data_IF_365122348446
#
_entry.id   IF_365122348446
#
_cell.length_a   1.000
_cell.length_b   1.000
_cell.length_c   1.000
_cell.angle_alpha   90.00
_cell.angle_beta   90.00
_cell.angle_gamma   90.00
#
_symmetry.space_group_name_H-M   'P 1'
#
loop_
_entity.id
_entity.type
_entity.pdbx_description
1 polymer ?
#
# COMPACT_ATOMS: atom_id res chain seq x y z
N UNK A 1 20.61 -0.25 -6.77
CA UNK A 1 19.83 -0.14 -6.04
C UNK A 1 18.45 -0.88 -6.39
N UNK A 2 18.38 -1.72 -5.14
CA UNK A 2 17.22 -3.22 -4.97
C UNK A 2 16.16 -2.65 -4.57
N UNK A 3 16.29 -2.01 -3.94
CA UNK A 3 14.66 -1.64 -3.31
C UNK A 3 13.86 -0.23 -3.89
N UNK A 4 12.40 -0.34 -4.10
CA UNK A 4 11.37 0.83 -4.69
C UNK A 4 10.72 1.12 -3.14
N UNK A 5 10.11 1.61 -3.73
CA UNK A 5 9.36 2.73 -2.23
C UNK A 5 8.92 1.72 -1.77
N UNK A 6 8.23 0.65 -1.21
CA UNK A 6 8.03 -0.42 -0.50
C UNK A 6 8.53 -1.95 -0.77
N UNK A 7 10.21 -1.89 -0.68
CA UNK A 7 10.55 -3.58 -0.84
C UNK A 7 11.38 -3.54 -2.06
N UNK A 8 11.85 -4.48 -1.72
CA UNK A 8 12.26 -5.09 -3.51
C UNK A 8 11.58 -5.80 -3.86
N UNK A 9 11.15 -5.55 -5.50
CA UNK A 9 10.59 -6.14 -6.31
C UNK A 9 10.99 -6.42 -8.16
N UNK A 10 10.64 -7.65 -7.78
CA UNK A 10 10.97 -7.78 -9.77
C UNK A 10 9.90 -9.30 -10.18
N UNK A 11 10.48 -9.40 -11.83
CA UNK A 11 9.93 -10.45 -12.28
C UNK A 11 10.43 -11.65 -11.73
N UNK A 12 9.96 -12.95 -11.29
CA UNK A 12 10.10 -13.86 -11.09
C UNK A 12 11.11 -14.59 -11.91
N UNK A 13 12.45 -14.53 -11.69
CA UNK A 13 13.55 -15.32 -12.13
C UNK A 13 14.60 -15.57 -11.26
N UNK A 14 15.74 -16.17 -11.90
CA UNK A 14 17.46 -16.53 -11.32
C UNK A 14 17.29 -15.57 -10.55
N UNK A 15 17.70 -14.26 -10.82
CA UNK A 15 18.27 -13.16 -10.01
C UNK A 15 17.41 -12.94 -8.85
N UNK A 16 16.15 -12.59 -8.63
CA UNK A 16 15.23 -12.75 -7.77
C UNK A 16 15.78 -13.89 -7.03
N UNK A 17 15.61 -14.86 -7.20
CA UNK A 17 15.97 -15.78 -6.45
C UNK A 17 17.23 -16.58 -5.97
N UNK A 18 17.85 -15.63 -6.48
CA UNK A 18 19.47 -15.34 -5.68
C UNK A 18 20.04 -14.33 -4.68
N UNK A 19 18.99 -13.59 -4.87
CA UNK A 19 18.73 -12.50 -3.93
C UNK A 19 18.49 -12.78 -2.35
N UNK A 20 17.42 -14.31 -2.24
CA UNK A 20 16.85 -14.60 -1.16
C UNK A 20 17.75 -14.61 0.36
N UNK A 21 18.87 -15.58 -0.42
CA UNK A 21 20.12 -15.90 0.68
C UNK A 21 20.81 -15.12 1.19
N UNK A 22 21.26 -13.91 0.59
CA UNK A 22 21.80 -12.92 0.36
C UNK A 22 21.24 -11.77 1.31
N UNK A 23 19.79 -11.44 0.66
CA UNK A 23 18.91 -10.93 1.96
C UNK A 23 18.14 -10.75 3.23
N UNK A 24 18.49 -12.16 3.59
CA UNK A 24 18.52 -12.98 4.55
C UNK A 24 19.63 -12.76 5.47
N UNK A 25 20.78 -13.12 4.98
CA UNK A 25 21.81 -13.30 5.58
C UNK A 25 22.13 -11.59 5.90
N UNK A 26 21.91 -10.62 5.22
CA UNK A 26 21.79 -8.99 5.32
C UNK A 26 21.07 -8.24 6.40
N UNK A 27 19.95 -8.87 6.53
CA UNK A 27 18.88 -8.63 7.62
C UNK A 27 19.44 -9.56 8.86
N UNK A 28 19.78 -10.41 9.14
CA UNK A 28 20.04 -11.19 10.06
C UNK A 28 21.37 -10.98 10.65
N UNK A 29 21.67 -9.83 10.61
CA UNK A 29 23.23 -9.11 11.29
C UNK A 29 22.41 -8.63 12.47
N UNK A 30 21.55 -7.35 11.87
CA UNK A 30 20.63 -6.94 13.36
C UNK A 30 19.89 -7.24 13.99
N UNK A 31 18.60 -8.27 13.33
CA UNK A 31 17.87 -9.10 13.63
C UNK A 31 17.96 -10.80 13.90
N UNK A 32 17.67 -11.07 15.09
CA UNK A 32 17.90 -12.38 15.17
C UNK A 32 16.57 -12.96 15.44
N UNK A 33 15.40 -12.49 15.79
CA UNK A 33 14.08 -13.05 15.83
C UNK A 33 13.30 -12.02 15.04
N UNK A 34 13.06 -12.91 13.76
CA UNK A 34 12.55 -12.50 12.61
C UNK A 34 10.58 -13.00 12.04
N UNK A 35 9.96 -12.36 12.10
CA UNK A 35 8.91 -13.14 11.41
C UNK A 35 8.88 -12.83 10.35
N UNK A 36 8.57 -14.43 9.32
CA UNK A 36 8.55 -14.13 7.99
C UNK A 36 6.94 -15.00 7.91
N UNK A 37 6.13 -14.30 6.21
CA UNK A 37 5.13 -15.08 5.78
C UNK A 37 5.08 -14.51 4.42
N UNK A 38 4.22 -14.67 3.28
CA UNK A 38 4.00 -14.60 2.44
C UNK A 38 2.52 -14.16 1.71
N UNK A 39 2.72 -13.53 0.73
CA UNK A 39 1.44 -14.08 0.12
C UNK A 39 0.96 -14.82 -0.80
N UNK A 40 -0.18 -14.90 -1.34
CA UNK A 40 -0.60 -16.13 -2.36
C UNK A 40 -0.09 -16.51 -3.52
N UNK A 41 0.68 -15.99 -4.16
CA UNK A 41 1.49 -16.16 -5.06
C UNK A 41 2.14 -17.83 -5.74
N UNK A 42 2.07 -17.99 -6.25
CA UNK A 42 2.86 -19.54 -6.90
C UNK A 42 4.13 -19.58 -6.43
N UNK A 43 4.94 -18.59 -6.63
CA UNK A 43 6.36 -18.23 -6.54
C UNK A 43 6.95 -18.33 -4.98
N UNK A 44 5.86 -18.27 -4.15
CA UNK A 44 5.99 -17.80 -2.64
C UNK A 44 6.53 -19.34 -1.76
N UNK A 45 6.38 -20.39 -1.94
CA UNK A 45 7.47 -21.49 -1.39
C UNK A 45 8.91 -21.37 -1.84
N UNK A 46 9.31 -21.37 -3.02
CA UNK A 46 10.72 -20.90 -3.62
C UNK A 46 11.48 -20.24 -3.21
N UNK A 47 11.03 -19.23 -2.97
CA UNK A 47 11.40 -17.71 -2.33
C UNK A 47 11.48 -17.97 -0.81
N UNK A 48 10.52 -18.54 -0.41
CA UNK A 48 10.62 -19.15 1.46
C UNK A 48 11.90 -19.96 1.58
N UNK A 49 11.86 -20.95 0.86
CA UNK A 49 13.10 -21.65 1.13
C UNK A 49 14.14 -20.84 0.68
N UNK A 50 14.40 -19.96 -0.41
CA UNK A 50 15.52 -19.31 -0.51
C UNK A 50 16.07 -18.75 0.29
N UNK A 51 15.07 -17.87 1.00
CA UNK A 51 15.67 -15.99 2.08
C UNK A 51 15.91 -16.69 3.66
N UNK A 52 14.65 -17.95 3.60
CA UNK A 52 14.73 -18.86 5.31
C UNK A 52 16.49 -19.44 4.93
N UNK A 53 16.87 -19.62 3.67
CA UNK A 53 18.20 -20.16 3.90
C UNK A 53 19.33 -19.20 4.54
N UNK A 54 19.00 -18.24 3.95
CA UNK A 54 19.93 -16.76 4.23
C UNK A 54 19.80 -16.38 5.77
N UNK A 55 18.31 -16.57 6.20
CA UNK A 55 18.28 -16.08 7.64
C UNK A 55 18.55 -16.86 8.98
N UNK A 56 18.51 -18.00 8.27
CA UNK A 56 18.89 -19.49 9.56
C UNK A 56 20.83 -19.46 9.50
N UNK A 57 21.31 -19.45 8.40
CA UNK A 57 22.50 -19.30 8.60
C UNK A 57 23.36 -17.63 8.84
N UNK A 58 22.70 -16.81 8.34
CA UNK A 58 22.66 -15.80 9.54
C UNK A 58 22.73 -15.88 10.98
N UNK A 59 22.26 -17.11 11.38
CA UNK A 59 21.98 -16.96 13.30
C UNK A 59 20.47 -17.01 13.54
N UNK A 60 19.46 -16.43 12.48
CA UNK A 60 18.18 -15.80 13.03
C UNK A 60 17.18 -17.27 13.53
N UNK A 61 16.53 -17.21 14.63
CA UNK A 61 15.18 -17.82 14.79
C UNK A 61 14.44 -17.09 13.90
N UNK A 62 13.46 -17.65 13.33
CA UNK A 62 12.66 -17.29 12.44
C UNK A 62 11.08 -18.17 12.98
N UNK A 63 10.17 -17.28 13.23
CA UNK A 63 8.77 -16.85 13.40
C UNK A 63 8.07 -18.00 11.87
N UNK A 64 7.68 -18.68 10.97
CA UNK A 64 7.17 -18.33 9.90
C UNK A 64 5.38 -18.58 10.01
N UNK A 65 4.77 -17.72 9.78
CA UNK A 65 3.68 -17.38 9.76
C UNK A 65 2.78 -18.33 8.49
N UNK A 66 3.46 -18.65 7.55
CA UNK A 66 2.80 -19.56 6.21
C UNK A 66 2.43 -17.98 5.08
N UNK A 67 1.06 -18.55 4.90
CA UNK A 67 0.37 -17.07 4.36
C UNK A 67 -0.84 -16.07 5.31
N UNK A 68 0.10 -15.25 4.93
CA UNK A 68 -0.53 -13.85 5.90
C UNK A 68 -0.71 -12.66 5.08
N UNK A 69 -1.46 -11.89 5.31
CA UNK A 69 -1.71 -10.02 4.92
C UNK A 69 -0.41 -9.26 5.59
N UNK A 70 0.53 -8.86 4.79
CA UNK A 70 1.76 -7.47 4.96
C UNK A 70 0.99 -6.80 6.28
N UNK A 71 -0.03 -6.68 6.84
CA UNK A 71 -0.16 -5.86 8.11
C UNK A 71 0.27 -6.84 9.21
N UNK A 72 -0.50 -7.92 9.21
CA UNK A 72 -0.25 -9.09 9.93
C UNK A 72 1.32 -9.44 10.44
N UNK A 73 2.44 -9.13 9.38
CA UNK A 73 3.67 -9.37 9.56
C UNK A 73 4.01 -8.63 10.30
N UNK A 74 3.55 -6.63 10.02
CA UNK A 74 4.13 -5.66 10.30
C UNK A 74 4.05 -5.47 11.82
N UNK A 75 2.60 -6.09 12.58
CA UNK A 75 2.15 -6.42 13.77
C UNK A 75 2.95 -7.25 14.34
N UNK A 76 3.29 -8.50 14.08
CA UNK A 76 3.70 -9.70 14.29
C UNK A 76 5.22 -8.90 14.68
N UNK A 77 5.95 -8.32 13.80
CA UNK A 77 7.59 -7.51 14.08
C UNK A 77 7.32 -7.34 15.59
N UNK A 78 6.07 -6.66 16.03
CA UNK A 78 6.37 -5.60 17.24
C UNK A 78 6.92 -6.95 18.70
N UNK A 79 6.72 -8.02 18.20
CA UNK A 79 7.29 -9.15 19.44
C UNK A 79 8.43 -9.90 18.67
N UNK A 80 9.31 -9.22 17.88
CA UNK A 80 10.30 -9.36 16.73
C UNK A 80 11.33 -8.70 16.89
N UNK A 81 12.59 -8.73 16.03
CA UNK A 81 13.74 -7.63 16.14
C UNK A 81 13.01 -7.26 14.57
N UNK A 82 12.69 -7.87 13.45
CA UNK A 82 12.11 -7.51 12.22
C UNK A 82 10.90 -8.46 11.82
N UNK A 83 10.45 -7.85 10.74
CA UNK A 83 9.51 -8.74 9.83
C UNK A 83 10.00 -8.53 8.45
N UNK A 84 9.34 -10.02 7.84
CA UNK A 84 9.89 -9.86 6.47
C UNK A 84 8.27 -10.47 5.61
N UNK A 85 8.26 -10.04 4.58
CA UNK A 85 7.23 -10.04 3.65
C UNK A 85 7.50 -10.49 2.09
N UNK A 86 7.62 -11.83 1.70
CA UNK A 86 7.44 -12.03 0.26
C UNK A 86 6.40 -11.97 -0.21
N UNK A 87 6.25 -10.80 -0.82
CA UNK A 87 5.41 -9.97 -2.24
C UNK A 87 5.44 -9.25 -2.74
N UNK A 88 4.79 -8.89 -3.71
CA UNK A 88 5.06 -7.59 -4.79
C UNK A 88 3.64 -7.04 -5.08
N UNK A 89 2.66 -6.76 -3.78
CA UNK A 89 1.80 -6.19 -3.34
C UNK A 89 0.69 -6.42 -5.04
N UNK A 90 0.50 -4.99 -5.89
CA UNK A 90 -0.50 -5.34 -6.38
C UNK A 90 0.33 -5.39 -7.97
N UNK A 91 1.37 -5.91 -8.22
CA UNK A 91 2.32 -6.41 -9.29
C UNK A 91 1.40 -7.60 -9.85
N UNK A 92 1.38 -7.69 -11.34
CA UNK A 92 1.15 -8.72 -11.89
C UNK A 92 1.82 -10.02 -10.89
N UNK A 93 1.20 -11.45 -11.68
CA UNK A 93 1.31 -12.77 -10.88
C UNK A 93 2.91 -13.26 -11.07
N UNK A 94 3.45 -12.70 -11.89
CA UNK A 94 4.86 -13.44 -12.07
C UNK A 94 6.40 -12.31 -11.58
N UNK A 95 5.36 -11.45 -11.01
CA UNK A 95 6.61 -10.69 -10.28
C UNK A 95 6.36 -11.20 -8.53
N UNK A 96 7.48 -11.27 -7.75
CA UNK A 96 7.36 -11.05 -6.30
C UNK A 96 8.72 -10.43 -5.98
N UNK A 97 8.73 -10.19 -4.41
CA UNK A 97 9.76 -9.61 -3.49
C UNK A 97 9.52 -9.94 -2.56
N UNK A 98 10.58 -8.88 -1.45
CA UNK A 98 10.94 -8.88 -0.02
C UNK A 98 10.57 -7.60 0.37
N UNK A 99 9.40 -7.46 1.40
CA UNK A 99 8.72 -6.19 2.03
C UNK A 99 9.75 -6.54 3.94
N UNK A 100 10.50 -5.59 4.32
CA UNK A 100 10.93 -5.46 5.44
C UNK A 100 10.24 -4.23 6.57
N UNK A 101 9.88 -4.95 7.54
CA UNK A 101 9.31 -4.10 8.57
C UNK A 101 10.30 -4.20 9.87
N UNK A 102 10.17 -2.92 10.56
CA UNK A 102 10.74 -2.29 11.88
C UNK A 102 9.75 -3.15 12.90
N UNK A 103 10.30 -3.59 13.94
CA UNK A 103 9.53 -3.55 15.15
C UNK A 103 8.33 -2.74 15.27
N UNK A 104 8.20 -1.62 15.32
CA UNK A 104 7.31 -0.30 15.31
C UNK A 104 6.11 -0.72 14.32
N UNK A 105 6.20 -1.90 13.02
CA UNK A 105 5.45 -2.22 12.08
C UNK A 105 5.83 -1.34 11.00
N UNK A 106 6.57 -0.52 11.15
CA UNK A 106 6.44 0.86 9.96
C UNK A 106 7.67 -0.01 8.97
N UNK A 107 7.60 -0.08 7.69
CA UNK A 107 8.77 -0.07 6.99
C UNK A 107 10.19 0.34 7.23
N UNK A 108 11.23 -0.37 6.26
CA UNK A 108 12.61 -0.15 6.32
C UNK A 108 12.86 1.24 6.01
N UNK A 109 13.68 1.92 6.77
CA UNK A 109 13.80 3.93 6.55
C UNK A 109 15.17 3.35 4.71
N UNK A 110 14.93 4.53 4.22
CA UNK A 110 15.75 4.75 3.24
C UNK A 110 17.31 4.38 3.44
N UNK A 111 17.62 4.69 4.64
CA UNK A 111 19.17 4.48 5.48
C UNK A 111 19.53 3.12 5.61
N UNK A 112 17.77 2.54 6.05
CA UNK A 112 18.06 1.01 6.16
C UNK A 112 18.69 0.22 5.13
N UNK A 113 17.72 0.51 4.01
CA UNK A 113 17.45 -0.44 2.64
C UNK A 113 19.16 -0.06 2.29
N UNK A 114 19.71 0.91 2.29
CA UNK A 114 20.86 1.24 2.00
C UNK A 114 21.87 0.30 2.21
N UNK A 115 22.09 -0.22 3.71
CA UNK A 115 22.58 -0.96 4.49
C UNK A 115 22.48 -2.28 4.13
N UNK A 116 21.32 -2.86 4.05
CA UNK A 116 21.00 -3.89 3.38
C UNK A 116 21.56 -4.21 2.55
N UNK A 117 21.63 -3.08 1.44
CA UNK A 117 22.02 -3.47 0.15
C UNK A 117 23.66 -3.41 -0.13
N UNK A 118 24.08 -2.52 0.71
CA UNK A 118 25.79 -3.09 0.91
C UNK A 118 26.03 -4.34 1.64
N UNK A 119 25.37 -5.00 2.62
CA UNK A 119 25.17 -5.98 2.98
C UNK A 119 24.95 -7.32 2.18
N UNK A 120 23.85 -7.06 1.15
CA UNK A 120 23.88 -8.17 0.27
C UNK A 120 25.21 -7.77 -0.61
N UNK A 121 26.05 -7.56 -0.93
CA UNK A 121 27.47 -7.68 -1.80
C UNK A 121 28.45 -8.07 -1.14
N UNK A 122 28.36 -8.01 0.56
CA UNK A 122 29.57 -8.67 1.14
C UNK A 122 28.65 -9.79 2.37
N UNK A 123 28.09 -10.68 1.86
CA UNK A 123 27.07 -11.38 3.11
C UNK A 123 28.21 -11.88 4.31
N UNK A 124 27.43 -11.99 5.27
CA UNK A 124 27.92 -12.36 6.93
C UNK A 124 27.51 -13.59 7.22
N UNK A 125 27.88 -14.77 7.72
CA UNK A 125 27.22 -15.94 7.69
C UNK A 125 27.55 -16.11 9.34
N UNK A 126 26.89 -16.81 10.07
CA UNK A 126 26.95 -17.47 11.55
C UNK A 126 27.88 -18.78 11.14
N UNK A 127 28.64 -18.83 12.25
CA UNK A 127 29.40 -20.18 12.87
C UNK A 127 28.64 -21.37 12.43
N UNK A 128 29.80 -22.60 12.11
CA UNK A 128 28.92 -23.21 11.43
C UNK A 128 27.77 -24.25 12.92
N UNK A 129 28.21 -24.12 14.29
CA UNK A 129 27.88 -24.35 15.43
C UNK A 129 26.61 -22.95 15.95
N UNK A 130 26.38 -22.00 14.88
CA UNK A 130 25.48 -20.84 15.23
C UNK A 130 23.96 -20.75 14.55
N UNK A 131 24.28 -21.40 13.92
CA UNK A 131 22.65 -21.85 12.57
C UNK A 131 21.72 -21.17 13.63
N UNK A 132 20.82 -20.48 12.79
CA UNK A 132 19.07 -20.19 13.45
C UNK A 132 18.35 -21.41 13.45
N UNK A 133 16.99 -21.18 13.19
CA UNK A 133 16.46 -22.05 13.46
C UNK A 133 14.59 -21.63 12.85
N UNK A 134 13.96 -22.37 12.15
CA UNK A 134 12.49 -21.94 11.95
C UNK A 134 11.67 -22.88 12.57
N UNK A 135 10.37 -22.18 13.31
CA UNK A 135 9.61 -22.49 14.01
C UNK A 135 8.02 -22.36 13.11
N UNK A 136 6.97 -22.71 12.99
CA UNK A 136 5.53 -22.02 12.46
C UNK A 136 5.06 -21.01 13.65
N UNK A 137 4.38 -19.89 13.33
CA UNK A 137 3.63 -18.99 13.96
C UNK A 137 2.35 -18.34 13.66
N UNK A 138 1.43 -18.73 14.73
CA UNK A 138 0.14 -17.88 14.32
C UNK A 138 0.46 -16.20 14.41
N UNK A 139 -0.05 -15.77 13.67
CA UNK A 139 0.23 -14.15 13.25
C UNK A 139 -0.69 -13.35 12.74
N UNK A 140 -1.79 -14.62 12.31
CA UNK A 140 -3.00 -14.16 12.10
C UNK A 140 -4.33 -13.62 12.86
N UNK A 141 -4.20 -14.67 14.55
CA UNK A 141 -5.19 -14.86 15.27
C UNK A 141 -5.04 -13.47 16.02
N UNK A 142 -3.50 -13.20 16.29
CA UNK A 142 -3.49 -11.75 17.27
C UNK A 142 -3.71 -10.77 16.50
N UNK A 143 -3.67 -10.67 14.84
CA UNK A 143 -4.08 -9.48 14.19
C UNK A 143 -5.80 -9.04 14.27
N UNK A 144 -6.41 -10.16 14.05
CA UNK A 144 -7.97 -10.78 13.49
C UNK A 144 -8.54 -9.94 14.99
N UNK A 145 -7.64 -10.60 16.11
CA UNK A 145 -8.49 -10.04 17.87
C UNK A 145 -7.84 -8.67 18.21
N UNK A 146 -6.77 -8.05 17.40
CA UNK A 146 -6.77 -6.45 17.78
C UNK A 146 -7.22 -5.66 16.94
N UNK A 147 -8.15 -6.07 15.66
CA UNK A 147 -8.90 -5.03 14.81
C UNK A 147 -10.41 -5.31 15.46
N UNK A 148 -11.02 -6.74 15.93
CA UNK A 148 -11.75 -6.72 16.92
C UNK A 148 -12.48 -5.58 17.92
N UNK A 149 -11.27 -5.92 18.73
CA UNK A 149 -11.15 -4.98 19.93
C UNK A 149 -11.24 -3.79 19.92
N UNK A 150 -11.15 -2.78 18.59
CA UNK A 150 -11.15 -1.54 18.24
C UNK A 150 -12.83 -1.29 17.20
N UNK A 151 -12.55 -2.15 16.54
CA UNK A 151 -13.77 -1.92 15.32
C UNK A 151 -15.13 -3.17 15.33
N UNK A 152 -16.65 -2.70 15.26
CA UNK A 152 -17.53 -3.69 15.24
C UNK A 152 -18.19 -3.00 14.20
N UNK A 153 -18.20 -4.73 13.52
CA UNK A 153 -19.42 -4.66 12.17
C UNK A 153 -20.90 -5.06 12.83
N UNK A 154 -21.78 -4.30 12.51
CA UNK A 154 -23.13 -4.65 13.42
C UNK A 154 -24.02 -6.10 12.20
N UNK A 155 -24.21 -6.91 13.08
CA UNK A 155 -24.91 -8.29 12.49
C UNK A 155 -25.76 -7.80 11.80
N UNK A 156 -26.65 -6.82 11.47
CA UNK A 156 -28.20 -6.48 10.50
C UNK A 156 -26.96 -6.06 9.21
N UNK A 157 -26.11 -6.01 8.84
CA UNK A 157 -24.81 -5.96 7.45
C UNK A 157 -24.70 -6.87 6.47
N UNK A 158 -25.47 -6.49 5.40
CA UNK A 158 -24.18 -7.51 4.54
C UNK A 158 -23.20 -6.87 3.65
N UNK A 159 -22.29 -7.62 3.59
CA UNK A 159 -20.88 -6.69 2.78
C UNK A 159 -20.39 -7.64 1.74
N UNK A 160 -20.19 -7.11 0.53
CA UNK A 160 -19.32 -8.19 -0.01
C UNK A 160 -18.11 -7.91 0.01
N UNK A 161 -17.39 -8.77 0.26
CA UNK A 161 -15.64 -8.97 0.15
C UNK A 161 -14.81 -9.47 -1.16
N UNK A 162 -13.88 -8.45 -1.60
CA UNK A 162 -13.20 -9.27 -2.51
C UNK A 162 -11.88 -9.28 -2.38
N UNK A 163 -11.29 -10.25 -1.93
CA UNK A 163 -9.59 -10.71 -2.09
C UNK A 163 -8.69 -10.85 -3.06
N UNK A 164 -9.47 -10.85 -4.16
CA UNK A 164 -8.87 -11.30 -5.52
C UNK A 164 -7.78 -12.24 -5.35
N UNK A 165 -8.49 -13.14 -4.62
CA UNK A 165 -7.04 -14.93 -4.18
C UNK A 165 -6.13 -14.62 -3.61
N UNK A 166 -5.90 -13.24 -3.27
CA UNK A 166 -5.07 -12.75 -2.01
C UNK A 166 -5.04 -13.20 -0.43
N UNK A 167 -3.68 -12.79 -0.03
CA UNK A 167 -3.97 -13.12 1.36
C UNK A 167 -4.66 -12.03 2.37
N UNK A 168 -5.60 -11.59 1.74
CA UNK A 168 -6.62 -10.88 2.46
C UNK A 168 -7.69 -11.99 2.77
N UNK A 169 -8.27 -12.97 1.95
CA UNK A 169 -8.66 -13.84 2.17
C UNK A 169 -8.60 -14.81 3.72
N UNK A 170 -7.51 -14.71 4.15
CA UNK A 170 -7.11 -15.43 5.52
C UNK A 170 -7.66 -14.66 7.16
N UNK A 171 -8.19 -13.28 6.53
CA UNK A 171 -8.68 -12.63 7.91
C UNK A 171 -9.92 -11.54 7.24
N UNK A 172 -9.35 -11.25 6.32
CA UNK A 172 -10.96 -9.74 6.03
C UNK A 172 -12.61 -10.55 6.05
N UNK A 173 -12.48 -11.82 5.43
CA UNK A 173 -13.80 -12.15 5.84
C UNK A 173 -14.23 -12.57 7.28
N UNK A 174 -13.70 -12.95 7.93
CA UNK A 174 -13.63 -13.42 9.57
C UNK A 174 -13.74 -11.99 10.01
N UNK A 175 -13.12 -10.82 9.73
CA UNK A 175 -13.37 -10.07 10.50
C UNK A 175 -14.47 -9.02 10.50
N UNK A 176 -14.90 -9.29 9.31
CA UNK A 176 -16.13 -8.44 8.71
C UNK A 176 -17.60 -9.44 9.31
N UNK A 177 -17.25 -10.91 9.37
CA UNK A 177 -18.43 -11.30 9.71
C UNK A 177 -18.49 -11.96 11.35
N UNK A 178 -17.30 -11.24 12.13
CA UNK A 178 -17.00 -12.22 13.57
C UNK A 178 -18.08 -11.18 14.50
N UNK A 179 -18.95 -10.55 14.25
CA UNK A 179 -20.11 -9.80 15.29
C UNK A 179 -21.51 -10.39 14.57
N UNK A 180 -21.78 -11.05 13.43
CA UNK A 180 -22.70 -11.49 13.23
C UNK A 180 -23.23 -10.94 11.56
N UNK A 181 -22.45 -9.71 11.40
CA UNK A 181 -22.69 -9.37 9.67
C UNK A 181 -22.83 -10.41 8.65
N UNK A 182 -23.29 -10.60 7.52
CA UNK A 182 -23.67 -11.23 6.57
C UNK A 182 -22.46 -10.81 5.67
N UNK A 183 -21.44 -12.06 5.34
CA UNK A 183 -20.38 -11.84 4.36
C UNK A 183 -20.91 -12.46 3.19
N UNK A 184 -20.47 -11.73 2.29
CA UNK A 184 -20.26 -12.59 0.64
C UNK A 184 -18.78 -12.38 0.29
N UNK A 185 -18.12 -13.01 0.27
CA UNK A 185 -16.76 -13.64 0.02
C UNK A 185 -16.66 -14.01 -1.45
N UNK A 186 -16.08 -12.82 -2.09
CA UNK A 186 -15.63 -12.99 -3.91
C UNK A 186 -14.17 -13.20 -3.54
N UNK A 187 -13.45 -14.39 -4.68
CA UNK A 187 -11.96 -14.62 -4.40
C UNK A 187 -11.52 -14.41 -3.93
N UNK A 188 -11.82 -14.96 -2.67
CA UNK A 188 -11.25 -15.13 -1.51
C UNK A 188 -10.65 -16.52 -1.07
N UNK A 189 -10.61 -17.52 -1.93
CA UNK A 189 -9.59 -18.26 -2.09
C UNK A 189 -8.04 -18.15 -1.94
N UNK A 190 -7.12 -18.77 -1.16
CA UNK A 190 -5.98 -17.82 -1.66
C UNK A 190 -4.97 -18.75 -2.07
N UNK A 191 -5.78 -19.34 -3.78
CA UNK A 191 -4.67 -20.26 -4.23
C UNK A 191 -3.52 -19.52 -5.07
N UNK A 192 -3.44 -18.21 -5.00
CA UNK A 192 -2.68 -17.64 -5.76
C UNK A 192 -2.46 -17.62 -7.24
N UNK A 193 -3.67 -18.05 -8.30
CA UNK A 193 -4.18 -17.07 -9.20
C UNK A 193 -5.24 -16.14 -9.14
N UNK A 194 -4.35 -15.26 -9.76
CA UNK A 194 -5.69 -14.10 -9.15
C UNK A 194 -6.64 -13.71 -10.51
N UNK A 195 -8.13 -13.97 -10.15
CA UNK A 195 -9.36 -13.99 -10.70
C UNK A 195 -9.67 -12.56 -11.44
N UNK A 196 -8.55 -11.62 -10.84
CA UNK A 196 -8.93 -10.03 -11.33
C UNK A 196 -7.07 -10.07 -10.81
N UNK A 197 -6.91 -9.09 -12.22
CA UNK A 197 -5.52 -7.69 -11.77
C UNK A 197 -5.52 -7.74 -9.94
N UNK A 198 -4.30 -7.64 -9.96
CA UNK A 198 -4.29 -7.46 -8.24
C UNK A 198 -4.87 -6.01 -7.52
N UNK A 199 -4.35 -5.20 -8.29
CA UNK A 199 -4.61 -3.84 -8.49
C UNK A 199 -6.09 -3.46 -7.83
N UNK A 200 -6.66 -2.99 -7.13
CA UNK A 200 -7.93 -3.02 -6.75
C UNK A 200 -8.33 -1.70 -7.53
N UNK A 201 -8.28 -1.49 -8.61
CA UNK A 201 -8.80 -0.26 -9.60
C UNK A 201 -10.13 -0.87 -10.26
N UNK A 202 -10.92 -0.03 -10.21
CA UNK A 202 -12.42 0.09 -10.90
C UNK A 202 -12.74 -0.68 -12.26
N UNK A 203 -11.90 -0.13 -12.94
CA UNK A 203 -11.88 -0.90 -14.27
C UNK A 203 -11.83 -2.79 -13.85
N UNK A 204 -11.07 -3.24 -13.05
CA UNK A 204 -10.91 -4.20 -12.47
C UNK A 204 -12.04 -5.40 -11.81
N UNK A 205 -13.04 -4.12 -11.61
CA UNK A 205 -14.12 -4.55 -10.47
C UNK A 205 -15.21 -4.67 -10.79
N UNK A 206 -15.59 -4.75 -11.88
CA UNK A 206 -16.73 -4.23 -12.69
C UNK A 206 -18.03 -5.40 -12.47
N UNK A 207 -17.44 -6.85 -11.80
CA UNK A 207 -18.51 -7.40 -10.88
C UNK A 207 -19.24 -6.82 -9.69
N UNK A 208 -18.68 -6.01 -9.09
CA UNK A 208 -18.49 -5.67 -7.58
C UNK A 208 -20.31 -4.92 -7.29
N UNK A 209 -20.40 -3.88 -8.36
CA UNK A 209 -22.05 -3.17 -8.62
C UNK A 209 -23.18 -4.04 -8.85
N UNK A 210 -23.28 -5.18 -9.37
CA UNK A 210 -24.31 -5.71 -9.58
C UNK A 210 -24.50 -7.04 -8.74
N UNK A 211 -23.05 -7.37 -8.01
CA UNK A 211 -23.41 -7.93 -6.46
C UNK A 211 -24.25 -7.46 -5.57
N UNK A 212 -23.60 -5.91 -5.63
CA UNK A 212 -24.25 -5.37 -4.22
C UNK A 212 -25.85 -4.96 -4.30
N UNK A 213 -25.97 -4.87 -5.54
CA UNK A 213 -27.33 -4.59 -6.16
C UNK A 213 -28.09 -5.93 -6.09
N UNK A 214 -27.66 -7.13 -6.41
CA UNK A 214 -28.40 -8.60 -6.18
C UNK A 214 -28.78 -8.74 -4.86
N UNK A 215 -27.66 -8.20 -3.86
CA UNK A 215 -27.55 -8.98 -3.02
C UNK A 215 -28.19 -7.75 -1.31
N UNK A 216 -28.21 -6.61 -1.80
CA UNK A 216 -28.71 -5.33 -1.37
C UNK A 216 -27.45 -4.99 -0.28
N UNK A 217 -26.16 -5.62 -0.33
CA UNK A 217 -25.70 -5.24 0.06
C UNK A 217 -25.11 -3.76 1.10
N UNK A 218 -24.78 -3.38 1.97
CA UNK A 218 -24.73 -1.99 2.45
C UNK A 218 -23.03 -1.53 1.87
N UNK A 219 -21.94 -2.24 1.30
CA UNK A 219 -21.21 -2.26 0.76
C UNK A 219 -20.57 -3.12 0.14
N UNK A 220 -19.27 -2.69 0.30
CA UNK A 220 -18.64 -3.59 -0.99
C UNK A 220 -16.82 -3.47 -0.20
N UNK A 221 -15.68 -4.16 -0.21
CA UNK A 221 -14.59 -3.68 0.33
C UNK A 221 -13.70 -4.87 -0.80
N UNK A 222 -13.01 -4.28 -0.88
CA UNK A 222 -11.67 -4.92 -2.13
C UNK A 222 -10.09 -4.79 -1.49
N UNK A 223 -9.54 -6.18 -1.47
CA UNK A 223 -8.34 -5.89 -1.57
C UNK A 223 -7.20 -6.23 -2.46
N UNK A 224 -5.70 -5.89 -2.03
CA UNK A 224 -4.63 -6.27 -3.04
C UNK A 224 -4.04 -7.37 -2.87
N UNK A 225 -3.15 -8.36 -3.25
CA UNK A 225 -2.90 -9.40 -3.21
C UNK A 225 -2.15 -9.27 -1.70
N UNK A 226 -1.50 -8.80 -1.05
CA UNK A 226 -1.27 -8.82 0.20
C UNK A 226 -1.56 -8.06 0.88
N UNK A 227 -3.13 -7.43 0.91
CA UNK A 227 -3.98 -6.67 1.58
C UNK A 227 -3.27 -5.85 2.33
N UNK A 228 -2.42 -5.46 1.98
CA UNK A 228 -2.11 -4.07 2.38
C UNK A 228 -2.71 -2.99 2.00
N UNK A 229 -3.59 -2.67 0.71
CA UNK A 229 -4.97 -1.59 0.31
C UNK A 229 -6.46 -2.45 0.57
N UNK A 230 -6.81 -1.43 0.66
CA UNK A 230 -8.28 -1.34 0.59
C UNK A 230 -8.97 -0.23 -0.24
N UNK A 231 -9.88 -0.43 -1.15
CA UNK A 231 -10.76 0.19 -2.03
C UNK A 231 -12.22 -0.24 -1.74
N UNK A 232 -13.13 0.94 -1.72
CA UNK A 232 -14.47 0.16 -1.64
C UNK A 232 -15.33 0.57 -2.67
N UNK A 233 -16.65 0.25 -2.19
CA UNK A 233 -17.94 1.03 -3.13
C UNK A 233 -19.20 0.87 -1.77
N UNK A 234 -19.82 2.12 -2.22
CA UNK A 234 -21.02 2.64 -2.01
C UNK A 234 -22.34 1.30 -1.71
N UNK A 235 -22.81 1.58 -1.28
CA UNK A 235 -24.69 0.85 -0.85
C UNK A 235 -25.16 1.27 -2.48
N UNK A 236 -25.11 2.46 -3.18
CA UNK A 236 -25.06 2.13 -4.73
C UNK A 236 -24.63 1.43 -5.54
N UNK A 237 -23.54 1.10 -5.43
CA UNK A 237 -22.47 0.52 -6.31
C UNK A 237 -21.59 0.97 -6.89
N UNK A 238 -21.05 2.49 -6.03
CA UNK A 238 -19.91 3.34 -6.88
C UNK A 238 -19.14 2.95 -6.20
N UNK A 239 -18.01 3.16 -7.35
CA UNK A 239 -16.45 2.99 -6.74
C UNK A 239 -16.28 4.22 -6.19
N UNK A 240 -15.46 3.75 -4.71
CA UNK A 240 -15.47 5.11 -4.20
C UNK A 240 -13.91 5.55 -4.17
N UNK A 241 -13.49 6.33 -4.93
CA UNK A 241 -11.71 6.76 -5.42
C UNK A 241 -11.30 7.12 -4.11
N UNK A 242 -10.09 7.10 -4.29
CA UNK A 242 -9.04 7.02 -2.90
C UNK A 242 -8.81 7.99 -2.05
N UNK A 243 -9.22 9.22 -3.15
CA UNK A 243 -8.78 10.90 -2.24
C UNK A 243 -10.54 11.26 -1.63
N UNK A 244 -11.68 10.42 -2.29
CA UNK A 244 -12.67 10.22 -1.55
C UNK A 244 -12.61 9.36 -0.33
N UNK A 245 -12.49 8.25 -0.54
CA UNK A 245 -11.83 7.44 0.83
C UNK A 245 -10.98 7.73 2.08
N UNK A 246 -9.81 8.96 1.25
CA UNK A 246 -9.31 9.64 2.55
C UNK A 246 -9.84 10.92 3.32
N UNK A 247 -10.47 11.05 2.48
CA UNK A 247 -11.37 12.53 3.41
C UNK A 247 -12.24 11.62 3.75
N UNK A 248 -13.42 10.66 3.66
CA UNK A 248 -14.37 10.29 4.16
C UNK A 248 -13.37 9.62 5.73
N UNK A 249 -12.54 8.88 5.85
CA UNK A 249 -12.11 8.17 7.07
C UNK A 249 -11.45 9.09 7.89
N UNK A 250 -10.53 10.40 7.40
CA UNK A 250 -10.44 11.36 8.24
C UNK A 250 -11.57 12.09 8.90
N UNK A 251 -12.51 12.26 8.02
CA UNK A 251 -13.94 12.77 8.91
C UNK A 251 -14.40 11.99 9.55
N UNK A 252 -14.59 11.00 9.28
CA UNK A 252 -15.17 9.45 10.79
C UNK A 252 -14.32 9.65 11.84
N UNK A 253 -12.74 9.68 11.66
CA UNK A 253 -11.89 9.52 12.77
C UNK A 253 -11.97 10.78 13.19
N UNK A 254 -12.38 12.01 13.08
CA UNK A 254 -12.04 13.36 13.18
C UNK A 254 -10.51 13.64 13.16
N UNK A 255 -9.59 13.43 12.48
CA UNK A 255 -8.18 13.41 12.05
C UNK A 255 -8.12 14.52 11.50
N UNK A 256 -7.37 15.72 12.25
CA UNK A 256 -7.45 16.86 12.28
C UNK A 256 -6.03 17.21 10.95
N UNK A 257 -5.21 16.06 11.84
CA UNK A 257 -3.85 16.20 10.89
C UNK A 257 -3.54 14.83 10.14
N UNK A 258 -3.46 14.55 9.06
CA UNK A 258 -3.72 14.13 7.79
C UNK A 258 -2.35 13.74 6.74
N UNK A 259 -1.68 12.99 7.41
CA UNK A 259 -0.39 13.01 5.88
C UNK A 259 -1.10 11.89 5.12
N UNK A 260 -0.39 12.63 3.29
CA UNK A 260 -0.34 11.62 2.24
C UNK A 260 0.26 11.83 1.26
N UNK A 261 0.29 11.52 -0.13
CA UNK A 261 0.60 11.42 -1.02
C UNK A 261 1.22 13.13 -1.53
N UNK A 262 1.94 13.51 -2.08
CA UNK A 262 1.96 14.99 -2.95
C UNK A 262 1.31 14.92 -4.31
N UNK A 263 0.65 13.63 -4.91
CA UNK A 263 -0.40 13.13 -6.00
C UNK A 263 -1.64 13.07 -5.74
N UNK A 264 -1.70 12.93 -4.01
CA UNK A 264 -3.85 13.39 -3.66
C UNK A 264 -4.33 14.63 -3.62
N UNK A 265 -5.56 14.31 -3.70
CA UNK A 265 -6.38 15.41 -4.11
C UNK A 265 -6.48 16.46 -2.89
N UNK A 266 -6.43 17.92 -3.61
CA UNK A 266 -6.62 19.05 -2.54
C UNK A 266 -7.82 18.84 -1.52
N UNK A 267 -8.82 18.11 -2.03
CA UNK A 267 -10.04 18.18 -1.34
C UNK A 267 -9.59 17.54 -0.12
N UNK A 268 -9.03 16.91 0.50
CA UNK A 268 -8.62 16.66 1.80
C UNK A 268 -8.16 17.93 2.97
N UNK A 269 -7.83 19.04 2.04
CA UNK A 269 -7.49 20.14 2.37
C UNK A 269 -8.69 21.22 3.41
N UNK A 270 -9.81 20.51 2.63
CA UNK A 270 -11.07 20.71 3.12
C UNK A 270 -11.80 20.31 4.62
N UNK A 271 -11.04 19.21 4.92
CA UNK A 271 -11.04 18.40 6.00
C UNK A 271 -9.81 18.60 7.29
N UNK A 272 -9.04 18.45 6.82
CA UNK A 272 -8.11 18.39 7.60
C UNK A 272 -6.59 19.10 7.03
N UNK A 273 -5.72 19.99 8.34
CA UNK A 273 -4.37 19.88 7.93
C UNK A 273 -3.57 19.19 7.75
N UNK A 274 -2.55 19.31 6.25
CA UNK A 274 -2.15 18.03 5.46
C UNK A 274 -0.37 18.18 5.38
N UNK A 275 0.36 17.13 5.61
CA UNK A 275 1.47 17.18 5.16
C UNK A 275 1.53 16.23 4.15
N UNK A 276 2.54 16.83 3.33
CA UNK A 276 2.78 15.88 2.15
C UNK A 276 3.98 15.54 1.90
N UNK A 277 3.87 13.71 1.21
CA UNK A 277 5.07 13.08 1.31
C UNK A 277 5.29 12.95 0.03
N UNK A 278 6.41 12.15 -0.97
CA UNK A 278 7.03 11.32 -2.01
C UNK A 278 6.19 10.42 -1.64
N UNK A 279 5.35 9.91 -2.67
CA UNK A 279 5.05 8.50 -3.25
C UNK A 279 5.58 7.47 -2.90
N UNK A 280 4.64 6.82 -1.44
CA UNK A 280 4.85 5.27 -1.25
C UNK A 280 4.58 5.55 0.24
N UNK A 281 4.05 4.43 0.66
CA UNK A 281 3.47 4.01 2.20
C UNK A 281 4.64 4.28 3.03
N UNK A 282 5.59 3.92 2.87
CA UNK A 282 6.73 4.06 3.79
C UNK A 282 6.95 5.46 3.81
N UNK A 283 6.75 6.17 3.11
CA UNK A 283 7.46 7.74 3.22
C UNK A 283 5.97 8.51 4.37
N UNK A 284 4.98 8.17 3.98
CA UNK A 284 4.03 8.66 4.42
C UNK A 284 3.84 7.92 6.39
N UNK A 285 4.68 6.71 6.19
CA UNK A 285 4.40 5.77 8.04
C UNK A 285 5.71 6.65 8.03
N UNK A 286 6.32 7.03 7.93
CA UNK A 286 7.79 7.90 8.67
C UNK A 286 7.54 9.08 8.80
N UNK A 287 6.77 10.01 8.26
CA UNK A 287 5.97 11.11 8.72
C UNK A 287 5.07 11.43 9.67
N UNK A 288 4.22 9.87 9.92
CA UNK A 288 3.37 9.28 10.80
C UNK A 288 4.46 9.59 11.80
N UNK A 289 5.35 8.75 12.15
CA UNK A 289 6.12 9.10 13.41
C UNK A 289 6.12 10.12 14.21
N UNK A 290 5.85 11.16 13.94
CA UNK A 290 6.33 12.38 14.83
C UNK A 290 5.06 13.57 14.34
N UNK A 291 4.32 13.44 13.02
CA UNK A 291 3.26 14.30 12.86
C UNK A 291 1.91 13.52 12.24
N UNK A 292 0.73 13.81 12.85
CA UNK A 292 -0.32 13.38 12.04
C UNK A 292 -1.09 12.01 12.84
N UNK A 293 -2.54 12.21 12.66
CA UNK A 293 -3.14 11.14 13.65
C UNK A 293 -3.74 10.04 12.68
N UNK A 294 -3.74 9.88 11.19
CA UNK A 294 -4.21 9.22 10.12
C UNK A 294 -3.48 9.30 9.48
N UNK A 295 -3.01 8.86 8.38
CA UNK A 295 -2.57 9.00 6.78
C UNK A 295 -2.57 7.55 5.60
N UNK A 296 -2.45 8.11 4.69
CA UNK A 296 -2.62 7.14 3.12
C UNK A 296 -2.00 7.58 1.98
N UNK A 297 -2.72 6.64 1.47
CA UNK A 297 -2.46 7.14 -0.33
C UNK A 297 -3.55 6.69 -1.10
N UNK A 298 -3.73 7.64 -2.38
CA UNK A 298 -5.17 7.39 -2.88
C UNK A 298 -5.30 5.93 -3.52
N UNK A 299 -3.83 5.19 -3.01
CA UNK A 299 -4.12 4.33 -3.79
C UNK A 299 -4.87 3.01 -3.66
N UNK A 300 -5.48 3.23 -2.14
CA UNK A 300 -5.93 2.24 -1.12
C UNK A 300 -4.87 1.49 0.07
N UNK A 301 -3.68 2.08 0.48
CA UNK A 301 -3.17 2.04 1.32
C UNK A 301 -3.16 3.68 2.80
N UNK A 302 -3.96 2.78 3.26
CA UNK A 302 -4.64 3.62 4.70
C UNK A 302 -4.07 2.92 6.07
N UNK A 303 -3.33 3.79 6.59
CA UNK A 303 -2.34 4.18 7.86
C UNK A 303 -2.89 4.47 9.03
N UNK A 304 -2.99 3.86 9.94
CA UNK A 304 -3.63 4.36 11.00
C UNK A 304 -2.88 4.34 12.25
N UNK A 305 -1.94 5.07 12.82
CA UNK A 305 -0.98 4.81 13.53
C UNK A 305 -1.93 4.17 14.85
N UNK A 306 -1.96 4.81 15.41
CA UNK A 306 -2.64 4.08 16.98
C UNK A 306 -3.10 2.66 16.44
N UNK A 307 -3.62 2.18 15.37
CA UNK A 307 -3.46 0.65 15.41
C UNK A 307 -2.60 -0.14 14.71
N UNK A 308 -1.71 0.71 13.87
CA UNK A 308 -0.38 0.19 13.01
C UNK A 308 0.04 1.53 12.41
N UNK A 309 1.93 1.55 12.14
CA UNK A 309 2.40 2.08 10.89
C UNK A 309 2.30 1.33 9.65
N UNK A 310 2.32 0.01 9.60
CA UNK A 310 1.80 -0.57 8.61
C UNK A 310 0.44 -0.13 7.64
N UNK A 311 0.30 0.12 6.37
CA UNK A 311 -0.85 0.31 5.83
C UNK A 311 -1.44 -1.13 6.10
N UNK A 312 -2.88 -0.76 6.52
CA UNK A 312 -3.72 -2.22 6.96
C UNK A 312 -5.59 -2.18 5.98
N UNK A 313 -5.56 -3.06 5.31
CA UNK A 313 -6.32 -3.37 4.57
C UNK A 313 -7.56 -4.05 4.96
N UNK A 314 -7.50 -5.03 5.87
CA UNK A 314 -8.30 -5.60 6.67
C UNK A 314 -9.01 -4.85 7.96
N UNK A 315 -8.41 -3.27 8.45
CA UNK A 315 -8.70 -2.69 9.36
C UNK A 315 -9.54 -1.93 8.49
N UNK A 316 -8.92 -1.60 7.58
CA UNK A 316 -9.69 -0.07 6.41
C UNK A 316 -10.89 -0.94 5.99
N UNK A 317 -10.88 -2.16 6.29
CA UNK A 317 -12.21 -3.08 5.39
C UNK A 317 -13.52 -2.84 6.80
N UNK A 318 -12.82 -3.43 7.89
CA UNK A 318 -13.81 -3.44 9.17
C UNK A 318 -14.20 -1.92 9.20
N UNK A 319 -13.05 -0.81 9.15
CA UNK A 319 -13.68 0.37 9.38
C UNK A 319 -14.63 1.18 8.61
N UNK A 320 -14.55 0.75 7.26
CA UNK A 320 -15.37 1.31 6.41
C UNK A 320 -16.83 0.47 6.37
N UNK A 321 -17.10 -0.80 6.84
CA UNK A 321 -18.27 -1.43 6.57
C UNK A 321 -18.67 -0.93 8.20
N UNK A 322 -17.96 -0.61 9.18
CA UNK A 322 -18.65 -0.05 10.47
C UNK A 322 -19.10 1.49 9.99
N UNK A 323 -18.40 2.55 9.42
CA UNK A 323 -18.92 3.53 8.72
C UNK A 323 -20.02 3.33 7.77
N UNK A 324 -20.18 2.66 7.23
CA UNK A 324 -21.13 1.84 6.00
C UNK A 324 -22.84 1.81 7.07
N UNK A 325 -22.21 1.19 8.23
CA UNK A 325 -23.84 1.46 9.43
C UNK A 325 -24.18 2.38 10.09
N UNK A 326 -23.25 3.18 10.53
CA UNK A 326 -23.60 4.56 10.80
C UNK A 326 -24.55 5.72 9.91
N UNK A 327 -23.77 5.85 8.35
CA UNK A 327 -23.66 6.31 8.05
C UNK A 327 -24.14 6.06 6.12
N UNK A 328 -24.87 7.39 5.84
CA UNK A 328 -25.16 6.75 4.35
C UNK A 328 -24.20 7.41 3.59
N UNK A 329 -23.09 6.62 3.51
CA UNK A 329 -22.16 6.91 2.95
C UNK A 329 -22.17 7.52 1.19
N UNK A 330 -22.93 6.97 0.70
CA UNK A 330 -23.50 7.70 -0.97
C UNK A 330 -23.38 9.20 -0.98
N UNK A 331 -24.49 9.91 0.57
CA UNK A 331 -24.82 11.28 0.60
C UNK A 331 -23.36 11.68 1.00
N UNK A 332 -22.90 11.28 1.99
CA UNK A 332 -21.24 11.69 2.80
C UNK A 332 -20.08 12.03 1.07
N UNK A 333 -20.13 10.95 0.95
CA UNK A 333 -19.37 11.04 -0.70
C UNK A 333 -19.86 12.34 -1.88
N UNK A 334 -21.06 12.50 -1.75
CA UNK A 334 -21.65 13.65 -2.79
C UNK A 334 -22.00 14.90 -1.98
N UNK A 335 -21.71 15.03 -0.92
CA UNK A 335 -21.06 16.52 0.21
C UNK A 335 -19.77 16.76 -0.14
N UNK A 336 -18.95 15.69 -0.56
CA UNK A 336 -17.36 16.07 -0.42
C UNK A 336 -17.12 16.97 -1.60
N UNK A 337 -16.26 18.19 -1.75
CA UNK A 337 -15.92 18.82 -2.88
C UNK A 337 -15.33 18.20 -3.80
N UNK A 338 -15.61 17.91 -5.09
CA UNK A 338 -15.14 17.39 -6.11
C UNK A 338 -14.33 18.45 -7.38
N UNK A 339 -13.30 18.11 -6.96
CA UNK A 339 -12.52 19.54 -8.16
C UNK A 339 -11.91 18.80 -9.09
N UNK A 340 -11.85 19.34 -10.26
CA UNK A 340 -11.16 18.85 -11.85
C UNK A 340 -10.02 18.85 -11.96
N UNK A 341 -9.56 17.02 -12.25
CA UNK A 341 -8.39 16.87 -12.54
C UNK A 341 -7.88 16.55 -13.76
N UNK A 342 -7.05 17.34 -14.54
CA UNK A 342 -6.62 17.00 -15.88
C UNK A 342 -5.00 16.75 -16.10
N UNK A 343 -4.71 15.90 -16.71
CA UNK A 343 -3.49 14.99 -17.53
C UNK A 343 -2.97 15.21 -18.54
N UNK A 344 -2.11 15.00 -18.65
CA UNK A 344 -1.33 15.21 -19.88
C UNK A 344 0.34 15.00 -19.83
N UNK A 345 0.92 14.53 -21.32
CA UNK A 345 2.31 14.35 -21.13
C UNK A 345 3.16 14.69 -22.48
N UNK A 346 4.41 14.44 -21.96
CA UNK A 346 5.55 14.59 -23.55
C UNK A 346 6.38 12.89 -23.42
N UNK A 347 6.01 12.33 -24.17
CA UNK A 347 6.94 11.37 -24.77
C UNK A 347 8.23 11.77 -24.96
N UNK A 348 9.27 11.15 -24.28
CA UNK A 348 10.20 11.29 -24.20
C UNK A 348 11.54 10.13 -23.16
N UNK A 349 12.79 9.60 -24.44
CA UNK A 349 13.44 8.71 -23.24
C UNK A 349 14.35 10.03 -21.83
N UNK A 350 14.39 10.98 -21.96
CA UNK A 350 15.11 11.80 -21.18
C UNK A 350 14.31 12.27 -19.64
N UNK A 351 13.69 11.82 -19.47
CA UNK A 351 12.56 11.64 -18.15
C UNK A 351 13.52 12.28 -16.74
N UNK A 352 14.50 11.66 -16.55
CA UNK A 352 15.45 12.16 -15.48
C UNK A 352 16.61 13.62 -16.02
N UNK A 353 16.92 13.54 -16.84
CA UNK A 353 17.48 14.80 -16.89
C UNK A 353 16.07 16.29 -17.15
N UNK A 354 15.12 15.99 -17.52
CA UNK A 354 14.30 16.71 -17.75
C UNK A 354 13.94 17.04 -15.83
N UNK A 355 13.66 16.02 -15.40
CA UNK A 355 13.27 16.23 -13.56
C UNK A 355 14.78 16.67 -13.42
N UNK A 356 15.93 16.86 -13.90
CA UNK A 356 16.51 17.49 -12.95
C UNK A 356 17.13 18.66 -13.58
N UNK A 357 16.93 19.16 -14.75
CA UNK A 357 16.11 20.22 -15.24
C UNK A 357 15.24 21.59 -13.89
N UNK A 358 14.05 20.26 -14.05
CA UNK A 358 13.11 21.54 -13.05
C UNK A 358 13.60 21.26 -11.98
N UNK A 359 14.50 20.58 -11.33
CA UNK A 359 15.35 20.86 -9.75
C UNK A 359 14.28 19.58 -9.29
N UNK A 360 13.92 18.82 -9.44
CA UNK A 360 13.17 17.88 -8.57
C UNK A 360 14.50 16.34 -7.98
N UNK A 361 15.11 16.47 -6.73
CA UNK A 361 15.11 15.72 -6.09
C UNK A 361 15.23 13.82 -6.45
N UNK A 362 14.39 13.47 -6.34
CA UNK A 362 13.56 12.05 -7.07
C UNK A 362 12.78 12.71 -8.50
N UNK A 363 13.15 12.27 -9.25
CA UNK A 363 12.45 12.21 -10.66
C UNK A 363 10.75 11.37 -10.73
N UNK A 364 10.98 10.46 -9.92
CA UNK A 364 9.82 9.30 -9.71
C UNK A 364 8.79 10.59 -8.83
N UNK A 365 8.94 11.22 -7.72
CA UNK A 365 8.24 11.81 -6.69
C UNK A 365 7.60 13.03 -7.67
N UNK A 366 8.54 13.74 -8.30
CA UNK A 366 8.02 14.81 -9.25
C UNK A 366 8.43 16.16 -8.78
N UNK A 367 8.03 17.06 -9.13
CA UNK A 367 7.51 18.18 -8.48
C UNK A 367 6.08 18.93 -8.66
N UNK A 368 5.70 19.29 -7.35
CA UNK A 368 3.88 19.91 -7.37
C UNK A 368 4.92 21.22 -6.90
N UNK A 369 3.88 22.20 -7.48
CA UNK A 369 3.38 23.12 -7.31
C UNK A 369 1.96 23.53 -7.16
N UNK A 370 1.88 24.77 -6.52
CA UNK A 370 0.66 24.85 -5.72
C UNK A 370 -0.35 26.34 -5.37
N UNK A 371 -1.08 26.70 -5.73
CA UNK A 371 -1.46 28.27 -5.31
C UNK A 371 -2.86 27.65 -4.91
N UNK A 372 -3.69 28.57 -4.18
CA UNK A 372 -5.16 29.03 -3.67
C UNK A 372 -6.16 27.94 -4.52
N UNK A 373 -6.14 28.42 -5.54
CA UNK A 373 -7.06 27.62 -6.59
C UNK A 373 -6.85 26.34 -6.96
N UNK A 374 -5.42 25.73 -6.76
CA UNK A 374 -5.15 24.22 -7.97
C UNK A 374 -3.56 24.07 -7.82
N UNK A 375 -3.48 23.21 -8.21
CA UNK A 375 -1.60 22.52 -8.24
C UNK A 375 -1.45 21.88 -9.27
N UNK A 376 -0.32 21.56 -10.31
CA UNK A 376 0.24 20.51 -10.77
C UNK A 376 1.18 19.82 -9.97
N UNK A 377 1.56 18.64 -10.98
CA UNK A 377 2.77 17.66 -10.44
C UNK A 377 3.14 17.31 -11.70
N UNK A 378 4.34 17.62 -12.14
CA UNK A 378 5.29 17.10 -12.74
C UNK A 378 6.15 15.74 -12.48
N UNK A 379 5.72 14.66 -12.78
CA UNK A 379 6.76 13.41 -13.00
C UNK A 379 7.40 12.83 -13.88
N UNK A 380 8.58 11.66 -13.78
CA UNK A 380 8.85 11.34 -14.92
C UNK A 380 7.75 9.68 -14.21
N UNK A 381 7.47 8.82 -15.62
CA UNK A 381 7.02 7.52 -15.41
C UNK A 381 8.43 6.47 -15.27
N UNK A 382 7.87 5.81 -14.24
CA UNK A 382 9.24 4.67 -13.85
C UNK A 382 9.35 3.72 -14.41
N UNK A 383 7.98 3.30 -15.58
CA UNK A 383 8.06 1.76 -16.57
C UNK A 383 7.89 2.72 -18.08
N UNK A 384 7.35 3.80 -18.83
CA UNK A 384 7.51 4.08 -19.74
C UNK A 384 7.82 5.55 -19.91
N UNK A 385 8.64 6.04 -21.45
CA UNK A 385 9.45 6.84 -21.82
C UNK A 385 8.88 8.42 -21.68
N UNK A 386 8.37 8.63 -20.85
CA UNK A 386 7.28 9.70 -20.89
C UNK A 386 7.54 10.29 -19.33
N UNK A 387 7.14 12.29 -19.58
CA UNK A 387 7.25 12.93 -18.14
C UNK A 387 5.66 12.83 -18.17
N UNK A 388 4.90 12.48 -17.22
CA UNK A 388 3.44 13.10 -17.17
C UNK A 388 3.47 14.59 -16.58
N UNK A 389 2.43 15.38 -16.41
CA UNK A 389 1.86 16.25 -15.92
C UNK A 389 0.45 15.83 -15.15
N UNK A 390 0.20 15.98 -13.84
CA UNK A 390 -1.43 15.90 -13.67
C UNK A 390 -1.80 17.70 -13.16
N UNK A 391 -2.57 17.85 -13.15
CA UNK A 391 -3.23 19.40 -12.35
C UNK A 391 -4.39 18.89 -11.75
N UNK A 392 -5.06 19.95 -10.83
CA UNK A 392 -6.27 20.10 -10.04
C UNK A 392 -6.27 21.25 -9.83
N UNK A 393 -7.81 21.57 -9.88
CA UNK A 393 -8.32 23.27 -9.96
C UNK A 393 -9.72 23.18 -9.40
N UNK A 394 -9.84 23.86 -8.33
CA UNK A 394 -11.61 24.23 -7.96
C UNK A 394 -12.50 24.44 -8.96
N UNK A 395 -12.03 25.11 -10.27
CA UNK A 395 -12.93 25.07 -11.23
C UNK A 395 -11.84 24.57 -12.43
N UNK A 396 -13.13 24.01 -13.37
CA UNK A 396 -12.17 23.60 -14.59
C UNK A 396 -11.23 24.30 -15.67
N UNK A 397 -11.46 25.92 -15.15
CA UNK A 397 -11.19 26.92 -15.79
C UNK A 397 -9.42 26.56 -14.86
N UNK A 398 -9.69 26.75 -13.35
CA UNK A 398 -8.06 26.74 -12.97
C UNK A 398 -7.13 25.55 -12.80
N UNK A 399 -7.97 24.14 -13.29
CA UNK A 399 -7.43 23.23 -13.85
C UNK A 399 -6.44 23.55 -14.85
N UNK A 400 -7.33 23.71 -15.56
CA UNK A 400 -6.85 24.25 -17.03
C UNK A 400 -5.29 25.11 -17.31
N UNK A 401 -5.82 26.00 -16.48
CA UNK A 401 -4.91 27.18 -15.96
C UNK A 401 -3.37 26.03 -15.22
N UNK A 402 -3.30 25.69 -14.66
CA UNK A 402 -2.37 24.52 -13.79
C UNK A 402 -1.84 23.70 -14.62
N UNK A 403 -2.47 22.92 -15.70
CA UNK A 403 -2.19 22.29 -16.53
C UNK A 403 -1.15 22.95 -17.59
N UNK A 404 -1.92 23.71 -18.32
CA UNK A 404 -0.99 24.71 -18.81
C UNK A 404 0.41 25.64 -18.56
N UNK A 405 0.65 25.68 -17.19
CA UNK A 405 1.41 26.20 -16.69
C UNK A 405 2.51 25.16 -16.61
N UNK A 406 2.03 23.97 -15.83
CA UNK A 406 2.81 22.62 -15.81
C UNK A 406 3.42 22.15 -16.96
N UNK A 407 2.50 22.21 -18.01
CA UNK A 407 3.23 21.49 -19.67
C UNK A 407 4.15 22.58 -20.44
N UNK A 408 4.15 24.07 -19.83
CA UNK A 408 4.96 24.80 -20.35
C UNK A 408 6.31 24.71 -19.90
N UNK A 409 6.36 24.61 -18.32
CA UNK A 409 7.36 24.05 -17.42
C UNK A 409 8.07 23.15 -18.08
N UNK A 410 7.27 21.72 -18.26
CA UNK A 410 8.19 20.63 -18.90
C UNK A 410 8.52 20.79 -19.56
N UNK A 411 7.77 21.42 -21.08
CA UNK A 411 8.50 21.88 -21.93
C UNK A 411 9.68 22.65 -22.55
N UNK A 412 9.62 23.93 -21.51
CA UNK A 412 10.77 24.46 -21.35
C UNK A 412 11.75 23.58 -20.94
N UNK A 413 12.32 22.58 -19.92
CA UNK A 413 12.72 21.76 -19.67
C UNK A 413 13.40 20.62 -20.57
N UNK A 414 12.13 20.00 -21.32
CA UNK A 414 12.83 19.32 -22.60
C UNK A 414 13.49 19.92 -23.73
N UNK A 415 13.30 21.27 -23.80
CA UNK A 415 14.11 22.44 -24.43
C UNK A 415 16.00 22.09 -24.28
N UNK A 416 15.75 22.46 -22.96
CA UNK A 416 16.77 22.65 -22.53
C UNK A 416 18.15 21.07 -22.62
N UNK A 417 17.39 20.00 -22.25
CA UNK A 417 17.72 18.93 -22.56
C UNK A 417 18.40 18.22 -24.46
N UNK A 418 17.59 18.81 -25.37
CA UNK A 418 18.04 18.98 -26.39
C UNK A 418 19.28 19.67 -27.08
#
# INVERSE_FOLDING_TARGET
MLFGSSGIRKLFAQELLSLGPLVGAAVSVDAKRIVLATDTRTSRSTLSDAILSGLISGGAEVFFGGIAPTPSVALAAGQADAGVMITASHNPENYNGYKLFRPDGSSYTVSQQEEIERRVAEPVYAAWDKQGSVSPADIITPHKEKILAEITVPENMTVVVDCGNGAGGQITPDVLGADGAKVIPVNCDPSGKFARPSEPLEKNLLHIPELIRKTGASCAVVNDGDADRMMAFDNLGRYVDGDSLLALFAKYLDAKQVVTTVDASMSIEEVAEVHRTPVGDSFVSEELLSWGTFGGEPSGSWIFPKHSLCPDGPYAAALFAEISSEWNVAEELDALPKYTILRDAVMTPNGKEIMGILGAENPTDGIRFADENGWYLIRASGTEPKVRCTAEGRTKEDAKRMLEAGMSALKKAEKEVK
#
